data_IF_788769654876
#
_entry.id   IF_788769654876
#
_cell.length_a   1.000
_cell.length_b   1.000
_cell.length_c   1.000
_cell.angle_alpha   90.00
_cell.angle_beta   90.00
_cell.angle_gamma   90.00
#
_symmetry.space_group_name_H-M   'P 1'
#
loop_
_entity.id
_entity.type
_entity.pdbx_description
1 polymer ?
#
# COMPACT_ATOMS: atom_id res chain seq x y z
N UNK A 1 -2.63 22.70 -12.15
CA UNK A 1 -1.88 23.98 -11.21
C UNK A 1 -1.58 23.50 -10.25
N UNK A 2 -0.72 22.84 -9.52
CA UNK A 2 0.50 22.54 -9.52
C UNK A 2 1.53 21.55 -9.17
N UNK A 3 2.27 20.82 -9.97
CA UNK A 3 3.17 19.85 -9.57
C UNK A 3 3.77 20.76 -8.34
N UNK A 4 4.68 19.47 -7.49
CA UNK A 4 5.19 19.66 -6.08
C UNK A 4 6.62 20.23 -7.05
N UNK A 5 6.67 21.40 -7.10
CA UNK A 5 7.81 22.17 -7.55
C UNK A 5 8.86 22.39 -6.62
N UNK A 6 10.00 21.69 -6.85
CA UNK A 6 11.13 21.90 -5.93
C UNK A 6 11.36 20.65 -4.58
N UNK A 7 11.61 19.65 -5.04
CA UNK A 7 12.52 18.85 -4.18
C UNK A 7 13.96 19.18 -4.49
N UNK A 8 14.89 20.19 -4.40
CA UNK A 8 16.30 20.57 -4.71
C UNK A 8 16.85 19.09 -4.50
N UNK A 9 17.33 18.01 -5.45
CA UNK A 9 18.04 16.83 -5.52
C UNK A 9 19.32 17.41 -5.52
N UNK A 10 20.19 17.85 -4.21
CA UNK A 10 21.32 18.36 -4.30
C UNK A 10 22.13 16.58 -3.68
N UNK A 11 22.64 15.08 -4.95
CA UNK A 11 23.22 15.07 -4.89
C UNK A 11 23.51 13.56 -5.61
N UNK A 12 24.59 13.63 -6.78
CA UNK A 12 24.66 12.81 -7.48
C UNK A 12 24.23 11.99 -7.81
N UNK A 13 23.63 11.51 -9.39
CA UNK A 13 23.82 10.58 -10.27
C UNK A 13 24.75 9.56 -9.65
N UNK A 14 23.35 8.52 -9.88
CA UNK A 14 23.33 6.85 -9.93
C UNK A 14 22.14 6.23 -9.43
N UNK A 15 21.66 5.44 -9.99
CA UNK A 15 20.29 4.62 -9.18
C UNK A 15 20.90 3.74 -7.98
N UNK A 16 21.20 4.70 -6.73
CA UNK A 16 21.74 3.80 -5.70
C UNK A 16 21.00 3.58 -5.22
N UNK A 17 20.25 2.49 -4.80
CA UNK A 17 19.60 1.77 -3.90
C UNK A 17 20.02 2.24 -2.64
N UNK A 18 19.52 2.56 -1.64
CA UNK A 18 19.96 2.98 -0.10
C UNK A 18 20.09 4.38 -0.17
N UNK A 19 19.89 5.85 -0.91
CA UNK A 19 20.28 6.35 -1.02
C UNK A 19 19.32 7.63 0.04
N UNK A 20 19.70 8.47 0.56
CA UNK A 20 18.93 9.07 1.22
C UNK A 20 18.04 10.36 0.92
N UNK A 21 16.64 10.60 1.09
CA UNK A 21 15.86 11.81 0.40
C UNK A 21 15.59 12.42 1.55
N UNK A 22 15.80 13.88 1.60
CA UNK A 22 15.39 15.30 2.39
C UNK A 22 14.56 15.97 1.76
N UNK A 23 13.76 16.35 2.65
CA UNK A 23 13.16 17.56 2.45
C UNK A 23 13.79 18.50 2.23
N UNK A 24 13.30 19.99 2.45
CA UNK A 24 13.31 21.22 2.41
C UNK A 24 14.39 21.79 3.74
N UNK A 25 13.55 21.18 4.89
CA UNK A 25 13.88 21.68 6.13
C UNK A 25 15.11 20.95 6.17
N UNK A 26 16.04 19.89 5.49
CA UNK A 26 16.72 19.11 6.43
C UNK A 26 16.13 17.67 6.78
N UNK A 27 15.55 17.47 7.00
CA UNK A 27 14.80 16.36 7.51
C UNK A 27 15.12 15.19 6.50
N UNK A 28 15.19 13.74 6.96
CA UNK A 28 14.94 12.52 5.97
C UNK A 28 13.72 12.23 5.86
N UNK A 29 13.20 12.50 4.71
CA UNK A 29 11.94 12.11 3.73
C UNK A 29 11.73 10.68 3.42
N UNK A 30 13.07 9.91 3.69
CA UNK A 30 12.68 8.40 2.71
C UNK A 30 13.98 8.18 2.43
N UNK A 31 13.85 6.76 1.85
CA UNK A 31 15.37 6.32 1.03
C UNK A 31 15.07 5.63 -0.01
N UNK A 32 15.95 6.03 -1.25
CA UNK A 32 15.57 5.19 -2.39
C UNK A 32 15.88 3.98 -2.65
N UNK A 33 14.84 3.40 -3.36
CA UNK A 33 15.63 1.69 -3.65
C UNK A 33 15.42 1.54 -4.83
N UNK A 34 15.97 0.34 -5.33
CA UNK A 34 15.88 0.06 -7.23
C UNK A 34 14.31 -0.46 -7.39
N UNK A 35 13.98 0.06 -8.46
CA UNK A 35 12.68 -0.86 -8.69
C UNK A 35 12.22 -1.00 -10.20
N UNK A 36 11.71 -1.84 -11.01
CA UNK A 36 11.90 -1.89 -12.39
C UNK A 36 11.19 -0.89 -13.34
N UNK A 37 10.88 0.32 -12.39
CA UNK A 37 10.28 1.60 -12.83
C UNK A 37 11.01 2.56 -13.04
N UNK A 38 11.06 3.60 -14.41
CA UNK A 38 12.30 4.47 -14.92
C UNK A 38 12.21 5.58 -14.07
N UNK A 39 11.26 5.78 -12.52
CA UNK A 39 11.13 6.64 -11.89
C UNK A 39 11.83 6.17 -10.65
N UNK A 40 12.74 7.08 -9.62
CA UNK A 40 13.30 6.81 -8.26
C UNK A 40 12.20 6.15 -7.59
N UNK A 41 11.73 5.25 -7.10
CA UNK A 41 11.25 4.89 -6.35
C UNK A 41 11.77 5.30 -4.59
N UNK A 42 10.77 5.53 -4.10
CA UNK A 42 11.27 6.50 -2.60
C UNK A 42 10.50 5.26 -1.48
N UNK A 43 10.81 4.60 -0.35
CA UNK A 43 10.79 4.76 1.33
C UNK A 43 10.21 5.60 1.57
N UNK A 44 9.77 5.60 2.20
CA UNK A 44 8.93 7.17 3.15
C UNK A 44 9.98 6.82 4.25
N UNK A 45 9.83 7.57 5.23
CA UNK A 45 10.76 7.52 6.72
C UNK A 45 9.94 6.89 8.07
N UNK A 46 8.74 7.62 7.46
CA UNK A 46 7.74 7.03 8.58
C UNK A 46 7.66 5.55 8.55
N UNK A 47 7.25 4.91 7.00
CA UNK A 47 7.53 3.77 6.57
C UNK A 47 8.51 2.55 7.81
N UNK A 48 9.81 3.22 7.31
CA UNK A 48 11.37 2.39 7.66
C UNK A 48 10.74 2.58 9.30
N UNK A 49 11.02 3.69 9.27
CA UNK A 49 10.55 3.36 11.10
C UNK A 49 9.52 3.04 12.00
N UNK A 50 8.63 2.46 11.10
CA UNK A 50 7.56 1.75 11.60
C UNK A 50 8.01 0.16 11.55
N UNK A 51 9.18 -0.36 10.48
CA UNK A 51 9.60 -1.77 10.04
C UNK A 51 10.64 -1.66 11.10
N UNK A 52 11.26 -0.82 11.29
CA UNK A 52 12.49 -1.09 12.47
C UNK A 52 12.26 -0.81 13.91
N UNK A 53 11.31 -0.64 14.10
CA UNK A 53 10.28 -0.35 15.92
C UNK A 53 9.65 -1.47 15.56
N UNK A 54 9.35 -2.87 14.66
CA UNK A 54 8.49 -3.95 14.73
C UNK A 54 9.69 -4.94 14.61
N UNK A 55 10.61 -4.57 14.25
CA UNK A 55 11.66 -5.65 14.58
C UNK A 55 12.76 -5.39 15.84
N UNK A 56 12.79 -4.50 16.02
CA UNK A 56 13.54 -3.85 17.81
C UNK A 56 12.70 -4.23 18.88
N UNK A 57 11.17 -4.64 18.69
CA UNK A 57 10.23 -4.91 19.67
C UNK A 57 10.24 -6.33 19.80
N UNK A 58 9.82 -6.88 18.39
CA UNK A 58 9.29 -8.11 18.42
C UNK A 58 10.18 -9.10 17.54
N UNK A 59 11.31 -8.91 16.93
CA UNK A 59 12.12 -9.64 16.33
C UNK A 59 11.82 -9.90 14.97
N UNK A 60 10.72 -9.40 14.22
CA UNK A 60 9.87 -10.01 13.50
C UNK A 60 9.28 -8.30 12.75
N UNK A 61 9.50 -8.56 11.51
CA UNK A 61 8.44 -7.77 10.13
C UNK A 61 7.34 -8.71 9.79
N UNK A 62 6.16 -7.82 10.48
CA UNK A 62 4.90 -8.64 9.49
C UNK A 62 4.18 -7.59 8.73
N UNK A 63 3.72 -8.08 7.68
CA UNK A 63 3.14 -7.35 6.20
C UNK A 63 1.99 -8.43 6.49
N UNK A 64 0.92 -7.42 5.93
CA UNK A 64 -0.58 -8.27 5.56
C UNK A 64 -0.26 -8.80 4.30
N UNK A 65 -0.35 -10.04 3.39
CA UNK A 65 -1.08 -10.72 2.98
C UNK A 65 -2.57 -10.81 2.13
N UNK A 66 -2.66 -10.14 1.12
CA UNK A 66 -3.92 -9.83 1.10
C UNK A 66 -4.08 -10.23 -0.83
N UNK A 67 -2.86 -10.58 -1.17
CA UNK A 67 -2.99 -11.13 -2.83
C UNK A 67 -3.74 -10.28 -3.94
N UNK A 68 -4.00 -8.67 -3.87
CA UNK A 68 -3.99 -7.35 -4.01
C UNK A 68 -3.00 -7.10 -5.24
N UNK A 69 -3.30 -6.36 -6.17
CA UNK A 69 -2.03 -5.26 -7.10
C UNK A 69 -2.77 -4.42 -7.17
N UNK A 70 -3.25 -2.66 -6.17
CA UNK A 70 -3.60 -1.94 -6.08
C UNK A 70 -2.80 -0.99 -6.86
N UNK A 71 -3.64 -0.11 -7.47
CA UNK A 71 -3.35 1.72 -7.70
C UNK A 71 -4.02 2.43 -7.34
N UNK A 72 -3.70 3.70 -6.77
CA UNK A 72 -4.78 4.73 -6.14
C UNK A 72 -5.52 5.30 -7.35
N UNK A 73 -6.50 5.38 -7.20
CA UNK A 73 -7.77 6.19 -8.56
C UNK A 73 -6.63 7.28 -8.88
N UNK A 74 -6.77 7.99 -7.43
CA UNK A 74 -5.78 9.28 -8.10
C UNK A 74 -4.28 9.37 -8.80
N UNK A 75 -3.88 7.89 -9.02
CA UNK A 75 -2.46 7.90 -9.82
C UNK A 75 -2.46 7.28 -11.20
N UNK A 76 -4.03 7.09 -11.62
CA UNK A 76 -4.91 6.93 -12.85
C UNK A 76 -4.04 7.79 -13.58
N UNK A 77 -3.85 7.90 -15.44
CA UNK A 77 -4.41 9.07 -16.02
C UNK A 77 -5.25 10.03 -16.02
N UNK A 78 -5.16 10.72 -16.83
CA UNK A 78 -6.09 11.78 -16.37
C UNK A 78 -7.89 11.44 -17.45
N UNK A 79 -7.29 11.04 -18.38
CA UNK A 79 -8.94 10.22 -18.89
C UNK A 79 -9.23 8.88 -18.22
N UNK A 80 -8.29 7.98 -17.72
CA UNK A 80 -9.06 6.85 -17.20
C UNK A 80 -9.73 7.86 -15.51
N UNK A 81 -9.07 8.58 -14.96
CA UNK A 81 -9.71 8.97 -13.72
C UNK A 81 -11.28 10.06 -14.00
N UNK A 82 -11.02 10.40 -15.20
CA UNK A 82 -12.58 11.49 -15.96
C UNK A 82 -13.74 10.33 -15.98
N UNK A 83 -13.15 9.26 -16.92
CA UNK A 83 -14.26 8.10 -17.16
C UNK A 83 -14.78 7.55 -15.50
N UNK A 84 -13.98 7.03 -14.60
CA UNK A 84 -14.43 6.68 -13.51
C UNK A 84 -15.22 7.69 -12.76
N UNK A 85 -14.85 8.58 -12.83
CA UNK A 85 -15.68 9.77 -11.89
C UNK A 85 -17.03 9.98 -12.60
N UNK A 86 -17.24 9.92 -14.23
CA UNK A 86 -18.26 10.81 -14.94
C UNK A 86 -19.20 9.49 -14.80
N UNK A 87 -19.13 7.97 -14.86
CA UNK A 87 -19.37 7.47 -15.49
C UNK A 87 -19.87 6.48 -14.00
N UNK A 88 -19.24 6.33 -12.55
CA UNK A 88 -19.72 5.46 -12.10
C UNK A 88 -19.53 6.58 -10.45
N UNK A 89 -19.11 7.83 -10.48
CA UNK A 89 -18.94 9.02 -9.88
C UNK A 89 -18.01 8.56 -8.29
N UNK A 90 -16.91 8.01 -8.87
CA UNK A 90 -16.15 7.43 -7.81
C UNK A 90 -14.60 8.79 -8.18
N UNK A 91 -14.03 9.01 -7.59
CA UNK A 91 -13.02 10.17 -7.36
C UNK A 91 -11.71 9.65 -6.82
N UNK A 92 -12.35 8.64 -5.71
CA UNK A 92 -10.80 8.15 -4.87
C UNK A 92 -10.78 6.36 -4.52
N UNK A 93 -10.41 6.21 -4.18
CA UNK A 93 -10.09 4.74 -3.49
C UNK A 93 -9.50 3.94 -4.06
N UNK A 94 -9.41 2.46 -4.56
CA UNK A 94 -8.09 1.76 -5.06
C UNK A 94 -8.91 0.82 -6.47
N UNK A 95 -8.06 1.18 -7.57
CA UNK A 95 -8.12 0.07 -8.37
C UNK A 95 -7.84 -1.40 -7.99
N UNK A 96 -7.99 -2.57 -8.65
CA UNK A 96 -7.49 -3.61 -8.45
C UNK A 96 -7.08 -3.90 -9.47
N UNK A 97 -5.70 -3.79 -10.05
CA UNK A 97 -4.87 -4.01 -11.59
C UNK A 97 -4.89 -5.58 -11.33
N UNK A 98 -4.16 -6.46 -10.71
CA UNK A 98 -4.18 -7.79 -10.76
C UNK A 98 -5.07 -8.67 -9.10
N UNK A 99 -5.86 -9.82 -9.33
CA UNK A 99 -5.96 -10.46 -8.31
C UNK A 99 -4.93 -11.80 -8.41
N UNK A 100 -4.07 -12.18 -7.31
CA UNK A 100 -3.33 -13.42 -7.51
C UNK A 100 -4.26 -14.25 -7.12
N UNK A 101 -4.38 -15.82 -8.20
CA UNK A 101 -4.62 -16.99 -8.40
C UNK A 101 -4.38 -17.25 -7.52
N UNK A 102 -5.66 -18.61 -7.27
CA UNK A 102 -5.71 -19.21 -5.51
C UNK A 102 -5.80 -18.11 -4.49
N UNK A 103 -5.98 -17.17 -4.40
CA UNK A 103 -5.77 -16.10 -3.44
C UNK A 103 -6.97 -16.12 -2.83
N UNK A 104 -7.11 -15.81 -1.25
CA UNK A 104 -8.63 -15.43 -0.33
C UNK A 104 -8.94 -14.18 -0.84
N UNK A 105 -8.63 -13.23 -1.80
CA UNK A 105 -9.07 -12.01 -2.59
C UNK A 105 -9.87 -13.21 -3.54
N UNK A 106 -9.43 -13.57 -4.48
CA UNK A 106 -10.08 -14.46 -5.73
C UNK A 106 -11.17 -15.13 -5.27
N UNK A 107 -11.37 -16.06 -4.11
CA UNK A 107 -12.17 -16.46 -3.84
C UNK A 107 -13.21 -15.78 -3.05
N UNK A 108 -12.90 -15.15 -2.24
CA UNK A 108 -14.15 -14.14 -2.03
C UNK A 108 -14.83 -12.96 -3.25
N UNK A 109 -14.53 -13.26 -4.54
CA UNK A 109 -15.18 -12.65 -5.23
C UNK A 109 -14.68 -11.41 -6.05
N UNK A 110 -13.24 -11.00 -5.23
CA UNK A 110 -12.45 -10.07 -5.93
C UNK A 110 -12.29 -10.04 -7.15
N UNK A 111 -12.73 -8.93 -7.92
CA UNK A 111 -11.75 -9.31 -9.71
C UNK A 111 -11.14 -8.24 -10.10
N UNK A 112 -10.12 -8.59 -10.95
CA UNK A 112 -9.67 -7.41 -11.54
C UNK A 112 -10.50 -6.57 -12.40
N UNK A 113 -10.65 -5.21 -12.15
CA UNK A 113 -11.20 -3.83 -12.85
C UNK A 113 -12.08 -3.30 -11.43
N UNK A 114 -12.30 -3.64 -10.46
CA UNK A 114 -13.23 -3.54 -8.96
C UNK A 114 -12.40 -2.94 -8.67
N UNK A 115 -13.06 -1.40 -7.77
CA UNK A 115 -12.71 -0.43 -7.04
C UNK A 115 -12.94 -0.60 -5.82
N UNK A 116 -12.20 -0.79 -4.68
CA UNK A 116 -11.99 -0.12 -3.49
C UNK A 116 -12.49 0.50 -3.03
N UNK A 117 -13.50 0.95 -2.50
CA UNK A 117 -13.35 2.68 -2.18
C UNK A 117 -13.82 2.73 -0.40
N UNK A 118 -13.61 1.80 -0.13
CA UNK A 118 -13.45 1.60 1.32
C UNK A 118 -12.49 0.77 2.16
N UNK A 119 -11.43 0.69 2.94
CA UNK A 119 -10.98 -0.58 4.42
C UNK A 119 -11.45 -0.51 5.51
N UNK A 120 -12.20 -1.07 6.24
CA UNK A 120 -12.85 -1.03 7.39
C UNK A 120 -13.48 1.00 7.84
N UNK A 121 -13.86 1.09 6.38
CA UNK A 121 -14.62 2.26 6.81
C UNK A 121 -14.18 3.54 6.49
N UNK A 122 -12.36 3.03 5.91
CA UNK A 122 -11.83 3.92 5.97
C UNK A 122 -11.85 4.22 4.69
N UNK A 123 -11.95 5.71 4.09
CA UNK A 123 -12.02 6.22 2.84
C UNK A 123 -10.64 7.12 3.01
N UNK A 124 -9.54 6.28 2.27
CA UNK A 124 -8.19 6.92 1.52
C UNK A 124 -8.12 6.82 0.38
N UNK A 125 -7.70 8.28 -0.28
CA UNK A 125 -7.17 8.17 -1.27
C UNK A 125 -5.32 7.99 -1.95
N UNK A 126 -4.69 7.76 -0.70
CA UNK A 126 -3.01 7.33 -0.79
C UNK A 126 -2.99 6.32 -0.77
N UNK A 127 -1.95 5.75 -1.11
CA UNK A 127 -1.57 4.82 -1.21
C UNK A 127 -0.59 4.51 0.10
N UNK A 128 0.10 5.71 0.06
CA UNK A 128 0.70 5.41 1.66
C UNK A 128 -0.13 5.27 2.60
N UNK A 129 -1.17 5.83 3.12
CA UNK A 129 -2.09 5.90 4.12
C UNK A 129 -2.60 3.92 4.28
N UNK A 130 -2.82 3.65 3.18
CA UNK A 130 -3.17 1.90 3.24
C UNK A 130 -2.28 1.53 3.40
N UNK A 131 -0.67 1.09 2.86
CA UNK A 131 0.06 0.91 3.65
C UNK A 131 0.62 1.15 4.98
N UNK A 132 0.13 2.55 5.58
CA UNK A 132 0.71 2.85 6.44
C UNK A 132 -0.65 1.86 7.62
N UNK A 133 -1.78 1.83 7.18
CA UNK A 133 -2.71 1.10 8.00
C UNK A 133 -2.46 -0.45 7.70
N UNK A 134 -1.80 -0.80 6.66
CA UNK A 134 -1.36 -2.22 7.06
C UNK A 134 -0.60 -2.55 7.55
N UNK A 135 0.56 -1.78 7.91
CA UNK A 135 1.70 -1.41 8.82
C UNK A 135 0.99 -1.92 10.44
N UNK A 136 0.05 -0.81 10.77
CA UNK A 136 -0.40 -0.69 11.55
C UNK A 136 -1.32 -2.27 11.97
N UNK A 137 -1.87 -2.56 11.36
CA UNK A 137 -2.42 -3.95 11.65
C UNK A 137 -1.56 -5.48 12.09
N UNK A 138 -0.04 -5.09 11.40
CA UNK A 138 1.00 -6.08 11.59
C UNK A 138 1.39 -5.81 13.07
N UNK A 139 1.64 -4.33 13.74
CA UNK A 139 2.14 -4.29 14.74
C UNK A 139 0.68 -4.48 15.79
N UNK A 140 -0.09 -4.04 15.44
CA UNK A 140 -1.16 -4.36 16.72
C UNK A 140 -1.33 -6.72 16.70
N UNK A 141 -0.85 -6.82 15.72
CA UNK A 141 -1.19 -8.22 15.60
C UNK A 141 0.05 -8.70 16.36
N UNK A 142 1.30 -8.39 16.40
CA UNK A 142 2.34 -8.31 17.14
C UNK A 142 1.99 -8.37 19.12
N UNK A 143 1.65 -7.01 19.17
CA UNK A 143 1.39 -6.43 20.45
C UNK A 143 0.33 -7.11 20.97
N UNK A 144 -0.60 -7.93 20.99
CA UNK A 144 -2.08 -8.93 21.38
C UNK A 144 -1.41 -9.77 21.94
N UNK A 145 -0.28 -10.50 21.16
CA UNK A 145 -0.44 -11.94 20.87
C UNK A 145 -1.66 -12.81 21.26
N UNK A 146 -2.68 -12.45 20.07
CA UNK A 146 -3.85 -12.40 19.70
C UNK A 146 -3.69 -14.10 19.64
N UNK A 147 -4.41 -14.69 20.49
CA UNK A 147 -4.57 -16.15 19.89
C UNK A 147 -5.37 -16.15 18.42
N UNK A 148 -4.66 -16.85 17.43
CA UNK A 148 -5.23 -17.10 15.93
C UNK A 148 -6.44 -16.59 15.63
N UNK A 149 -6.88 -15.21 16.05
CA UNK A 149 -8.00 -14.87 15.03
C UNK A 149 -7.43 -13.95 14.32
N UNK A 150 -8.08 -14.19 13.03
CA UNK A 150 -7.56 -14.05 11.91
C UNK A 150 -8.22 -12.43 11.75
N UNK A 151 -7.24 -11.36 11.56
CA UNK A 151 -7.69 -10.11 10.98
C UNK A 151 -8.26 -10.08 9.84
N UNK A 152 -9.62 -9.65 9.66
CA UNK A 152 -10.55 -9.58 9.09
C UNK A 152 -10.94 -8.48 8.42
N UNK A 153 -10.35 -7.88 6.92
CA UNK A 153 -10.44 -6.57 6.85
C UNK A 153 -12.12 -6.72 5.57
N UNK A 154 -13.04 -5.54 6.13
CA UNK A 154 -14.07 -5.17 5.65
C UNK A 154 -13.73 -4.48 4.05
N UNK A 155 -14.28 -4.73 3.61
CA UNK A 155 -13.68 -4.14 1.98
C UNK A 155 -15.11 -3.59 1.25
N UNK A 156 -15.14 -2.66 1.41
CA UNK A 156 -16.56 -1.92 0.34
C UNK A 156 -15.64 -1.87 -0.93
N UNK A 157 -16.63 -3.04 -1.78
CA UNK A 157 -16.14 -3.12 -3.48
C UNK A 157 -16.92 -2.68 -4.39
N UNK A 158 -16.86 -1.63 -5.08
CA UNK A 158 -17.27 -1.34 -6.36
C UNK A 158 -17.24 -2.13 -7.61
N UNK A 159 -17.91 -2.80 -8.59
CA UNK A 159 -18.01 -3.34 -9.62
C UNK A 159 -18.26 -2.28 -10.70
N UNK A 160 -17.79 -1.76 -11.47
CA UNK A 160 -17.96 -0.89 -12.60
C UNK A 160 -18.96 -1.27 -13.65
N UNK A 161 -18.59 -2.57 -14.19
CA UNK A 161 -19.50 -3.22 -15.08
C UNK A 161 -21.32 -3.41 -14.77
N UNK A 162 -21.04 -4.08 -13.29
CA UNK A 162 -22.48 -4.18 -12.58
C UNK A 162 -23.22 -3.37 -12.47
N UNK A 163 -22.35 -1.94 -11.82
CA UNK A 163 -22.94 -0.82 -11.40
C UNK A 163 -23.11 -0.94 -10.12
N UNK A 164 -22.60 -2.20 -8.89
CA UNK A 164 -23.04 -2.50 -7.62
C UNK A 164 -21.73 -2.09 -6.80
N UNK A 165 -22.26 -2.35 -5.39
CA UNK A 165 -21.25 -2.37 -4.39
C UNK A 165 -21.50 -3.31 -3.61
N UNK A 166 -20.63 -3.89 -3.15
CA UNK A 166 -20.50 -5.18 -2.38
C UNK A 166 -19.83 -4.90 -0.91
N UNK A 167 -19.79 -5.54 -0.16
CA UNK A 167 -19.11 -5.60 1.21
C UNK A 167 -18.55 -6.79 1.18
N UNK A 168 -17.18 -6.79 1.01
CA UNK A 168 -16.30 -8.02 1.49
C UNK A 168 -15.96 -8.58 2.70
N UNK A 169 -15.31 -9.58 2.93
CA UNK A 169 -14.79 -9.74 4.13
C UNK A 169 -13.80 -10.79 3.73
N UNK A 170 -12.11 -9.83 3.81
CA UNK A 170 -11.09 -10.49 3.85
C UNK A 170 -10.02 -10.79 5.07
N UNK A 171 -10.21 -12.37 5.03
CA UNK A 171 -9.03 -12.55 6.22
C UNK A 171 -8.12 -12.21 5.56
N UNK A 172 -7.03 -11.62 6.45
CA UNK A 172 -5.23 -11.88 5.99
C UNK A 172 -4.68 -12.61 6.95
N UNK A 173 -3.82 -12.82 6.18
CA UNK A 173 -2.55 -13.75 6.38
C UNK A 173 -1.93 -12.77 6.85
N UNK A 174 -0.33 -13.57 7.23
CA UNK A 174 1.05 -12.24 7.22
C UNK A 174 2.02 -13.03 7.34
N UNK A 175 2.95 -12.33 6.32
CA UNK A 175 4.12 -12.86 5.73
C UNK A 175 4.85 -12.37 7.01
N UNK A 176 5.92 -13.23 7.18
CA UNK A 176 7.02 -12.88 7.80
C UNK A 176 8.39 -12.87 7.89
N UNK A 177 8.95 -11.17 7.68
CA UNK A 177 10.17 -11.28 7.26
C UNK A 177 11.34 -11.70 9.23
N UNK A 178 11.95 -12.78 8.80
CA UNK A 178 12.72 -12.53 9.35
C UNK A 178 14.73 -12.25 9.47
N UNK A 179 15.02 -11.69 10.09
CA UNK A 179 16.50 -11.32 10.01
C UNK A 179 17.42 -12.47 10.04
N UNK A 180 17.08 -13.68 9.57
CA UNK A 180 18.02 -14.74 9.29
C UNK A 180 17.91 -14.92 7.75
N UNK A 181 19.23 -14.22 7.41
CA UNK A 181 19.81 -14.17 5.76
C UNK A 181 19.63 -12.27 5.64
N UNK A 182 20.82 -11.84 6.14
CA UNK A 182 21.96 -10.71 5.83
C UNK A 182 22.98 -11.23 6.60
N UNK A 183 23.82 -12.50 6.78
CA UNK A 183 25.02 -12.53 7.03
C UNK A 183 25.64 -12.40 5.45
N UNK A 184 26.23 -11.04 5.16
CA UNK A 184 27.54 -11.22 3.86
C UNK A 184 28.67 -11.18 4.43
#
# INVERSE_FOLDING_TARGET
>A
MNPISGATIICILARISGGLVMDRDGDIAGMTFDCASPKTAVLPSFIIKKLIEMESNFSFILYPVHGLSLRAVQFLDMSRREEILYKHNIDSGYLIDKVKMNSTAEIIGIRRGDVIVSVNGMCSQNMLDLEEYFLSLGWKFLEKKIESSKIVLKLKVYDPLNCQENTLRLPLGFSCLTAEVCAL
#
